data_IF_646498920958
#
_entry.id   IF_646498920958
#
_cell.length_a   1.000
_cell.length_b   1.000
_cell.length_c   1.000
_cell.angle_alpha   90.00
_cell.angle_beta   90.00
_cell.angle_gamma   90.00
#
_symmetry.space_group_name_H-M   'P 1'
#
loop_
_entity.id
_entity.type
_entity.pdbx_description
1 polymer ?
#
# COMPACT_ATOMS: atom_id res chain seq x y z
N UNK A 1 -15.18 14.99 6.98
CA UNK A 1 -15.29 13.91 6.38
C UNK A 1 -13.73 13.12 7.22
N UNK A 2 -13.31 11.95 7.38
CA UNK A 2 -12.70 11.28 8.02
C UNK A 2 -12.26 10.36 6.74
N UNK A 3 -11.18 10.40 6.68
CA UNK A 3 -10.14 9.30 5.66
C UNK A 3 -10.32 8.04 6.25
N UNK A 4 -10.09 7.29 4.94
CA UNK A 4 -9.30 6.00 5.14
C UNK A 4 -8.37 5.92 5.48
N UNK A 5 -7.54 5.34 6.49
CA UNK A 5 -6.39 5.19 7.18
C UNK A 5 -5.90 6.15 8.08
N UNK A 6 -7.06 6.45 9.17
CA UNK A 6 -7.12 7.46 10.39
C UNK A 6 -6.23 6.63 11.38
N UNK A 7 -6.20 5.41 11.30
CA UNK A 7 -5.54 3.95 11.83
C UNK A 7 -6.25 3.70 12.94
N UNK A 8 -8.04 3.87 12.69
CA UNK A 8 -9.20 3.55 13.77
C UNK A 8 -9.82 2.60 12.63
N UNK A 9 -9.06 2.42 11.83
CA UNK A 9 -9.84 1.21 10.71
C UNK A 9 -8.93 -0.29 11.18
N UNK A 10 -9.62 -1.20 10.73
CA UNK A 10 -8.92 -2.54 10.88
C UNK A 10 -7.56 -2.96 10.29
N UNK A 11 -8.19 -2.47 8.88
CA UNK A 11 -6.85 -2.79 7.51
C UNK A 11 -5.90 -1.72 7.70
N UNK A 12 -5.89 -0.83 8.38
CA UNK A 12 -4.33 0.48 8.71
C UNK A 12 -3.99 -0.32 9.64
N UNK A 13 -4.92 -0.61 11.06
CA UNK A 13 -3.86 -1.81 11.77
C UNK A 13 -3.04 -2.38 11.72
N UNK A 14 -3.74 -3.26 10.49
CA UNK A 14 -3.14 -4.91 10.11
C UNK A 14 -2.33 -4.48 9.23
N UNK A 15 -2.10 -3.52 8.44
CA UNK A 15 -0.96 -2.84 7.06
C UNK A 15 0.09 -2.87 8.56
N UNK A 16 -0.18 -1.71 9.28
CA UNK A 16 0.95 -1.54 10.09
C UNK A 16 1.70 -2.72 10.89
N UNK A 17 0.71 -3.62 11.66
CA UNK A 17 1.43 -4.35 12.51
C UNK A 17 2.35 -5.28 10.63
N UNK A 18 2.19 -5.42 9.83
CA UNK A 18 3.01 -6.28 8.34
C UNK A 18 4.40 -5.07 8.43
N UNK A 19 4.32 -3.88 8.16
CA UNK A 19 5.06 -3.42 7.80
C UNK A 19 6.14 -3.16 9.12
N UNK A 20 6.07 -3.29 10.62
CA UNK A 20 6.61 -3.49 12.01
C UNK A 20 7.44 -4.71 11.29
N UNK A 21 7.20 -5.75 10.70
CA UNK A 21 7.49 -6.88 10.64
C UNK A 21 8.46 -7.00 8.79
N UNK A 22 8.56 -5.90 8.60
CA UNK A 22 9.08 -5.58 7.07
C UNK A 22 10.42 -5.04 7.46
N UNK A 23 11.76 -5.63 6.36
CA UNK A 23 12.18 -4.70 6.49
C UNK A 23 12.50 -3.79 5.16
N UNK A 24 12.12 -2.20 5.74
CA UNK A 24 12.26 -0.89 4.60
C UNK A 24 13.74 -0.50 4.41
N UNK A 25 14.48 -1.17 5.11
CA UNK A 25 15.53 -0.30 4.83
C UNK A 25 16.54 0.05 3.60
N UNK A 26 16.37 1.44 3.29
CA UNK A 26 17.08 1.28 1.73
C UNK A 26 15.86 0.80 0.37
N UNK A 27 15.06 0.96 0.75
CA UNK A 27 13.88 0.53 0.08
C UNK A 27 13.37 1.60 -0.49
N UNK A 28 12.60 0.93 -2.02
CA UNK A 28 11.74 2.06 -2.96
C UNK A 28 10.52 1.52 -2.28
N UNK A 29 9.58 2.45 -2.04
CA UNK A 29 8.06 2.19 -1.72
C UNK A 29 7.08 2.73 -2.53
N UNK A 30 6.19 2.08 -2.67
CA UNK A 30 4.78 2.99 -3.09
C UNK A 30 3.36 2.64 -2.18
N UNK A 31 3.15 3.47 -1.92
CA UNK A 31 1.35 3.56 -1.06
C UNK A 31 0.48 4.17 -1.84
N UNK A 32 -0.33 3.22 -2.64
CA UNK A 32 -1.41 3.42 -3.37
C UNK A 32 -2.39 3.34 -2.72
N UNK A 33 -3.11 4.90 -2.85
CA UNK A 33 -4.69 5.08 -2.15
C UNK A 33 -4.14 5.59 -0.28
N UNK A 34 -3.33 6.36 -0.53
CA UNK A 34 -2.43 6.70 0.68
C UNK A 34 -3.41 7.26 1.76
N UNK A 35 -4.61 7.83 1.59
CA UNK A 35 -5.41 8.29 2.08
C UNK A 35 -4.80 9.47 3.36
N UNK A 36 -4.10 9.33 4.47
CA UNK A 36 -3.72 10.31 5.66
C UNK A 36 -2.12 10.31 5.26
N UNK A 37 -1.57 9.13 4.50
CA UNK A 37 -0.07 9.32 4.29
C UNK A 37 0.30 8.88 5.97
N UNK A 38 -0.38 7.42 6.47
CA UNK A 38 -0.17 7.28 7.50
C UNK A 38 1.12 6.01 7.07
N UNK A 39 1.20 5.26 6.24
CA UNK A 39 1.59 4.44 5.67
C UNK A 39 3.07 4.57 5.45
N UNK A 40 2.81 5.74 4.70
CA UNK A 40 4.38 6.53 3.57
C UNK A 40 4.52 6.79 4.74
N UNK A 41 4.48 7.72 6.01
CA UNK A 41 4.83 8.05 7.16
C UNK A 41 5.81 6.96 7.79
N UNK A 42 5.47 6.03 8.26
CA UNK A 42 5.91 4.81 8.68
C UNK A 42 7.24 4.34 8.11
N UNK A 43 6.52 4.33 6.62
CA UNK A 43 7.69 3.32 5.39
C UNK A 43 8.85 4.35 5.63
N UNK A 44 8.74 5.53 6.00
CA UNK A 44 10.13 6.72 6.05
C UNK A 44 10.72 6.40 7.42
N UNK A 45 9.68 6.52 8.60
CA UNK A 45 10.38 5.77 10.30
C UNK A 45 11.44 4.54 9.58
N UNK A 46 10.64 3.90 8.97
CA UNK A 46 11.52 2.52 9.30
C UNK A 46 12.81 2.36 8.46
N UNK A 47 13.15 3.28 7.86
CA UNK A 47 14.43 3.79 6.99
C UNK A 47 14.42 3.59 5.18
N UNK A 48 13.13 3.47 4.41
CA UNK A 48 12.82 3.73 3.38
C UNK A 48 13.61 4.90 2.44
N UNK A 49 14.07 4.57 1.16
CA UNK A 49 14.80 5.56 0.95
C UNK A 49 13.80 6.58 -0.24
N UNK A 50 12.92 6.04 -0.39
CA UNK A 50 12.27 7.13 -1.47
C UNK A 50 10.82 6.17 -1.41
N UNK A 51 9.92 7.18 -0.68
CA UNK A 51 8.41 6.61 -0.92
C UNK A 51 7.62 7.59 -1.92
N UNK A 52 6.94 6.87 -2.81
CA UNK A 52 5.81 7.68 -3.67
C UNK A 52 3.71 7.05 -3.00
N UNK A 53 3.69 8.09 -2.43
CA UNK A 53 2.50 8.39 -2.12
C UNK A 53 1.45 8.89 -3.09
N UNK A 54 0.22 8.29 -3.54
CA UNK A 54 -0.95 8.44 -4.44
C UNK A 54 -2.00 8.19 -4.19
N UNK A 55 -2.86 9.01 -4.19
CA UNK A 55 -3.95 9.33 -4.66
C UNK A 55 -4.95 9.65 -5.46
N UNK A 56 -5.83 9.06 -5.48
CA UNK A 56 -7.22 10.19 -6.16
C UNK A 56 -7.96 11.32 -5.99
N UNK A 57 -7.89 11.39 -4.38
CA UNK A 57 -8.64 11.95 -3.94
C UNK A 57 -7.99 13.17 -3.17
N UNK A 58 -8.49 14.79 -3.67
CA UNK A 58 -8.03 15.90 -4.01
C UNK A 58 -7.80 15.99 -2.41
N UNK A 59 -8.48 15.69 -1.41
CA UNK A 59 -8.94 15.84 0.13
C UNK A 59 -7.91 15.01 0.53
N UNK A 60 -7.68 13.77 0.25
CA UNK A 60 -6.75 13.11 0.77
C UNK A 60 -5.28 13.26 0.65
N UNK A 61 -5.23 13.77 -0.62
CA UNK A 61 -3.49 14.24 -1.46
C UNK A 61 -3.45 15.56 -0.36
N UNK A 62 -3.98 16.33 -0.08
CA UNK A 62 -3.87 17.50 0.46
C UNK A 62 -3.56 17.42 2.28
N UNK A 63 -4.55 16.32 2.72
CA UNK A 63 -3.97 15.67 4.02
C UNK A 63 -3.03 14.73 4.25
N UNK A 64 -3.13 14.01 3.04
CA UNK A 64 -1.16 13.63 3.24
C UNK A 64 -0.14 14.70 3.41
N UNK A 65 -0.21 15.43 2.85
CA UNK A 65 0.74 16.61 2.54
C UNK A 65 1.33 16.94 3.86
N UNK A 66 -0.07 17.67 5.10
CA UNK A 66 0.13 18.08 5.80
C UNK A 66 0.55 17.45 6.96
N UNK A 67 0.40 15.80 6.82
CA UNK A 67 0.92 14.88 8.15
C UNK A 67 2.18 15.10 7.31
N UNK A 68 2.54 14.72 6.65
CA UNK A 68 3.92 14.60 5.81
C UNK A 68 4.93 15.75 6.35
N UNK A 69 4.61 17.01 6.21
CA UNK A 69 5.53 18.20 7.01
C UNK A 69 5.01 17.85 8.60
N UNK A 70 4.19 17.86 9.08
CA UNK A 70 3.91 17.46 10.63
C UNK A 70 5.09 16.73 10.78
N UNK A 71 5.14 15.63 10.09
CA UNK A 71 6.40 14.47 10.74
C UNK A 71 7.68 14.55 9.76
N UNK A 72 8.11 15.87 9.62
CA UNK A 72 9.61 16.30 9.04
C UNK A 72 9.81 15.07 8.21
N UNK A 73 9.13 14.51 7.73
CA UNK A 73 9.23 13.33 6.46
C UNK A 73 10.14 14.00 5.44
N UNK A 74 11.13 13.53 4.64
CA UNK A 74 11.83 13.58 3.30
C UNK A 74 11.97 13.32 2.22
N UNK A 75 11.55 12.16 2.52
CA UNK A 75 11.40 11.02 1.53
C UNK A 75 10.61 10.39 0.81
N UNK A 76 9.37 11.24 0.95
CA UNK A 76 7.95 11.04 0.66
C UNK A 76 7.65 11.77 -0.54
N UNK A 77 6.91 11.17 -1.96
CA UNK A 77 6.56 12.25 -3.04
C UNK A 77 5.24 12.01 -3.10
N UNK A 78 4.30 12.98 -2.88
CA UNK A 78 3.13 12.66 -2.81
C UNK A 78 2.36 12.98 -4.39
N UNK A 79 1.72 12.25 -4.79
CA UNK A 79 0.88 13.02 -6.29
C UNK A 79 -0.76 12.51 -6.10
N UNK A 80 -1.22 13.38 -7.21
CA UNK A 80 -3.16 13.23 -6.97
C UNK A 80 -3.08 12.77 -8.47
N UNK A 81 -3.67 11.43 -8.44
CA UNK A 81 -3.98 10.64 -9.68
C UNK A 81 -3.94 9.01 -9.53
N UNK A 82 -3.91 8.17 -10.35
CA UNK A 82 -4.15 6.77 -10.62
C UNK A 82 -3.52 6.04 -10.94
N UNK A 83 -3.21 4.41 -11.02
CA UNK A 83 -2.23 3.76 -11.22
C UNK A 83 -1.52 4.13 -12.57
N UNK A 84 -2.20 4.83 -13.85
CA UNK A 84 -1.47 5.48 -14.89
C UNK A 84 -0.18 6.84 -14.50
N UNK A 85 -0.19 6.50 -13.13
CA UNK A 85 1.33 7.21 -12.66
C UNK A 85 2.26 6.30 -12.47
N UNK A 86 2.17 5.03 -12.67
CA UNK A 86 3.29 4.09 -12.01
C UNK A 86 4.06 3.67 -13.63
N UNK A 87 3.80 4.09 -14.85
CA UNK A 87 4.46 4.02 -15.78
C UNK A 87 5.83 4.34 -15.88
N UNK A 88 6.88 3.14 -15.81
CA UNK A 88 7.94 3.51 -16.00
C UNK A 88 8.92 3.13 -14.51
N UNK A 89 7.95 3.34 -13.52
CA UNK A 89 8.29 3.25 -12.50
C UNK A 89 8.34 2.17 -11.45
N UNK A 90 9.33 1.23 -10.76
CA UNK A 90 9.44 0.16 -10.05
C UNK A 90 9.78 0.62 -8.81
N UNK A 91 8.98 -0.21 -7.85
CA UNK A 91 9.45 -0.17 -6.58
C UNK A 91 9.85 -1.96 -5.79
N UNK A 92 10.58 -1.89 -4.69
CA UNK A 92 10.93 -2.84 -3.89
C UNK A 92 9.59 -3.86 -3.02
N UNK A 93 8.84 -2.76 -2.43
CA UNK A 93 7.30 -2.31 -1.53
C UNK A 93 6.36 -1.83 -2.01
N UNK A 94 5.45 -2.60 -2.23
CA UNK A 94 4.03 -1.83 -2.47
C UNK A 94 3.14 -1.99 -1.57
N UNK A 95 2.46 -0.79 -1.26
CA UNK A 95 1.54 -0.92 0.19
C UNK A 95 -0.22 -0.51 -0.82
N UNK A 96 -1.65 -1.43 -0.85
CA UNK A 96 -2.27 -0.36 -1.05
C UNK A 96 -3.42 -0.97 -0.26
N UNK A 97 -3.90 -0.70 0.33
CA UNK A 97 -4.84 -0.63 0.92
C UNK A 97 -6.24 -0.09 0.44
N UNK A 98 -6.88 0.08 -0.57
CA UNK A 98 -8.01 0.38 -1.60
C UNK A 98 -9.11 -0.86 -1.56
N UNK A 99 -10.65 -0.48 -1.57
CA UNK A 99 -11.52 -1.72 -2.01
C UNK A 99 -10.71 -2.66 -2.99
N UNK A 100 -11.72 -4.09 -2.59
CA UNK A 100 -11.44 -4.88 -3.47
C UNK A 100 -11.68 -4.81 -5.23
N UNK A 101 -12.22 -4.01 -5.36
CA UNK A 101 -13.00 -3.91 -7.20
C UNK A 101 -11.73 -3.28 -7.52
N UNK A 102 -11.38 -2.47 -7.13
CA UNK A 102 -9.80 -1.20 -7.38
C UNK A 102 -8.92 -2.27 -8.00
N UNK A 103 -8.39 -3.04 -6.28
CA UNK A 103 -7.31 -3.93 -6.50
C UNK A 103 -7.30 -4.66 -7.27
N UNK A 104 -8.03 -5.14 -7.98
CA UNK A 104 -9.00 -6.46 -8.86
C UNK A 104 -8.07 -5.77 -10.13
N UNK A 105 -8.89 -4.75 -10.26
CA UNK A 105 -8.67 -4.17 -11.56
C UNK A 105 -7.48 -3.33 -11.93
N UNK A 106 -6.71 -3.16 -10.85
CA UNK A 106 -5.16 -2.44 -11.11
C UNK A 106 -4.09 -3.52 -10.82
N UNK A 107 -4.40 -4.75 -10.37
CA UNK A 107 -3.26 -5.62 -10.05
C UNK A 107 -2.23 -6.12 -11.02
N UNK A 108 -2.61 -5.84 -12.18
CA UNK A 108 -1.58 -5.84 -13.48
C UNK A 108 -0.44 -5.00 -13.28
N UNK A 109 -0.96 -3.87 -12.87
CA UNK A 109 -0.16 -2.41 -13.07
C UNK A 109 0.51 -2.53 -11.81
N UNK A 110 0.30 -2.51 -10.45
CA UNK A 110 1.11 -2.91 -9.36
C UNK A 110 2.04 -4.19 -9.46
N UNK A 111 1.94 -5.87 -9.84
CA UNK A 111 2.63 -6.52 -10.10
C UNK A 111 3.90 -6.01 -11.22
N UNK A 112 3.89 -5.21 -12.42
CA UNK A 112 4.57 -4.72 -13.58
C UNK A 112 5.53 -3.71 -12.94
N UNK A 113 4.52 -3.04 -11.58
CA UNK A 113 5.60 -2.46 -11.52
C UNK A 113 6.63 -2.78 -9.81
N UNK A 114 6.38 -3.65 -9.75
CA UNK A 114 7.12 -4.25 -8.67
C UNK A 114 8.42 -4.97 -8.82
N UNK A 115 9.46 -5.17 -8.55
CA UNK A 115 10.52 -5.72 -8.68
C UNK A 115 10.54 -7.26 -8.25
N UNK A 116 11.60 -8.07 -8.83
CA UNK A 116 11.84 -9.46 -8.66
C UNK A 116 12.08 -9.21 -6.76
N UNK A 117 11.81 -9.89 -6.21
CA UNK A 117 12.12 -10.35 -4.77
C UNK A 117 11.26 -9.30 -4.20
N UNK A 118 10.42 -8.42 -4.48
CA UNK A 118 9.64 -7.50 -4.28
C UNK A 118 8.22 -8.01 -3.25
N UNK A 119 7.54 -7.14 -2.73
CA UNK A 119 6.70 -7.73 -1.80
C UNK A 119 5.50 -7.04 -1.76
N UNK A 120 4.04 -7.06 -1.99
CA UNK A 120 2.94 -6.63 -1.63
C UNK A 120 1.90 -6.84 -1.02
N UNK A 121 1.93 -5.83 -0.18
CA UNK A 121 0.84 -5.58 0.84
C UNK A 121 -0.34 -5.35 0.51
N UNK A 122 -1.54 -6.00 0.53
CA UNK A 122 -2.75 -5.63 -0.14
C UNK A 122 -4.07 -5.87 0.95
N UNK A 123 -4.73 -4.73 1.31
CA UNK A 123 -6.09 -4.74 2.28
C UNK A 123 -6.92 -3.53 1.73
N UNK A 124 -8.38 -3.97 2.17
CA UNK A 124 -9.45 -3.45 2.01
C UNK A 124 -10.96 -3.98 1.44
N UNK A 125 -10.41 -5.34 1.71
CA UNK A 125 -11.43 -6.51 1.87
C UNK A 125 -11.78 -7.23 3.02
N UNK A 126 -12.40 -8.09 2.51
CA UNK A 126 -12.78 -9.23 3.83
C UNK A 126 -12.43 -10.40 3.32
N UNK A 127 -12.80 -11.33 4.01
CA UNK A 127 -12.06 -12.45 4.28
C UNK A 127 -12.88 -13.40 3.01
N UNK A 128 -13.90 -13.18 3.05
CA UNK A 128 -14.66 -13.68 1.88
C UNK A 128 -14.37 -13.55 0.31
N UNK A 129 -13.13 -12.34 0.67
CA UNK A 129 -12.55 -11.89 -1.21
C UNK A 129 -11.14 -12.66 -1.14
N UNK A 130 -10.61 -13.29 -0.11
CA UNK A 130 -9.10 -13.60 -0.01
C UNK A 130 -8.63 -14.55 -1.36
N UNK A 131 -9.95 -15.60 -1.39
CA UNK A 131 -9.41 -16.73 -2.50
C UNK A 131 -9.19 -15.82 -3.75
N UNK A 132 -10.18 -14.90 -4.19
CA UNK A 132 -10.41 -14.52 -5.34
C UNK A 132 -9.30 -13.27 -5.62
N UNK A 133 -8.47 -12.85 -4.54
CA UNK A 133 -7.49 -11.68 -4.31
C UNK A 133 -6.18 -12.50 -4.98
N UNK A 134 -6.12 -13.80 -4.44
CA UNK A 134 -5.26 -15.14 -4.28
C UNK A 134 -5.11 -15.39 -5.73
N UNK A 135 -6.18 -16.01 -6.11
CA UNK A 135 -6.05 -16.09 -7.88
C UNK A 135 -5.34 -14.86 -8.53
N UNK A 136 -5.99 -13.53 -8.43
CA UNK A 136 -5.77 -12.53 -9.64
C UNK A 136 -4.15 -12.22 -8.84
N UNK A 137 -3.66 -12.52 -7.99
CA UNK A 137 -2.59 -12.21 -7.63
C UNK A 137 -1.30 -13.59 -8.85
N UNK A 138 -1.93 -14.78 -8.61
CA UNK A 138 -0.89 -15.81 -9.09
C UNK A 138 -0.85 -16.17 -10.38
N UNK A 139 -2.26 -14.99 -10.73
CA UNK A 139 -2.05 -15.38 -12.59
C UNK A 139 -1.27 -13.85 -12.98
N UNK A 140 -0.43 -13.07 -11.78
CA UNK A 140 0.51 -12.24 -12.24
C UNK A 140 1.90 -12.46 -11.75
N UNK A 141 2.05 -13.89 -10.87
CA UNK A 141 3.38 -14.73 -10.63
C UNK A 141 3.49 -14.36 -9.63
N UNK A 142 2.74 -13.56 -8.39
CA UNK A 142 2.71 -13.17 -7.43
C UNK A 142 2.46 -14.26 -5.46
N UNK A 143 3.35 -14.66 -5.06
CA UNK A 143 3.13 -15.50 -4.17
C UNK A 143 2.35 -15.19 -2.81
N UNK A 144 1.34 -16.07 -2.60
CA UNK A 144 0.87 -15.74 -1.47
C UNK A 144 1.87 -15.96 0.22
N UNK A 145 1.97 -15.17 0.58
CA UNK A 145 2.87 -15.32 1.51
C UNK A 145 2.19 -15.49 2.79
N UNK A 146 1.26 -14.44 3.51
CA UNK A 146 0.59 -14.85 4.60
C UNK A 146 -0.66 -13.70 4.82
N UNK A 147 -1.40 -13.29 5.93
CA UNK A 147 -2.29 -12.66 6.07
C UNK A 147 -2.48 -12.36 7.83
N UNK A 148 -3.57 -11.23 7.81
CA UNK A 148 -3.28 -11.06 9.70
C UNK A 148 -5.15 -10.63 8.64
N UNK A 149 -5.84 -11.25 10.00
CA UNK A 149 -7.41 -10.68 10.04
C UNK A 149 -7.63 -10.27 11.43
N UNK A 150 -8.55 -9.68 10.78
CA UNK A 150 -9.30 -8.78 12.32
C UNK A 150 -10.96 -8.19 12.04
N UNK A 151 -11.53 -8.95 12.56
CA UNK A 151 -13.28 -8.07 12.23
C UNK A 151 -13.57 -8.60 11.18
N UNK A 152 -13.06 -9.64 10.53
CA UNK A 152 -13.56 -10.39 8.89
C UNK A 152 -12.88 -9.24 8.07
N UNK A 153 -12.27 -8.39 8.02
CA UNK A 153 -10.98 -7.78 7.38
C UNK A 153 -9.85 -8.06 6.82
N UNK A 154 -9.32 -8.30 6.17
CA UNK A 154 -7.85 -9.02 5.66
C UNK A 154 -6.92 -7.83 5.26
N UNK A 155 -5.51 -8.37 5.56
CA UNK A 155 -4.29 -7.63 5.54
C UNK A 155 -3.35 -8.64 4.64
N UNK A 156 -3.20 -8.96 3.13
CA UNK A 156 -2.49 -10.30 2.61
C UNK A 156 -0.93 -9.47 2.64
N UNK A 157 -0.19 -10.50 2.69
CA UNK A 157 1.18 -10.44 1.96
C UNK A 157 1.47 -11.21 0.41
N UNK A 158 2.17 -10.96 -0.08
CA UNK A 158 2.81 -12.05 -1.60
C UNK A 158 3.97 -11.14 -1.65
N UNK A 159 4.74 -11.99 -2.60
CA UNK A 159 6.10 -12.05 -3.16
C UNK A 159 6.27 -12.20 -4.30
N UNK A 160 6.77 -11.01 -5.39
CA UNK A 160 7.16 -11.92 -6.47
C UNK A 160 7.84 -12.28 -6.84
#
# INVERSE_FOLDING_TARGET
>A
KMSFGTGHHETTYMMLQHMLDTDFQGKKVLDMGCGTGVLAILAEFRGASKIDAIDIDSWCYKNSLENIERNNCKNIKTFLGDVSLLENKKYQIIIANINRNILLKDMESYCFSLENEGQLFLSGFYNEDLNLIIATCTKFNLTFVDKIERNNWIAAKFKK
#
